data_IF_937891887042
#
_entry.id   IF_937891887042
#
_cell.length_a   1.000
_cell.length_b   1.000
_cell.length_c   1.000
_cell.angle_alpha   90.00
_cell.angle_beta   90.00
_cell.angle_gamma   90.00
#
_symmetry.space_group_name_H-M   'P 1'
#
loop_
_entity.id
_entity.type
_entity.pdbx_description
1 polymer ?
#
# COMPACT_ATOMS: atom_id res chain seq x y z
N UNK A 1 -25.28 20.01 19.49
CA UNK A 1 -24.25 18.71 19.55
C UNK A 1 -23.09 19.13 19.59
N UNK A 2 -22.30 18.09 19.73
CA UNK A 2 -21.01 18.16 19.90
C UNK A 2 -20.30 17.01 19.04
N UNK A 3 -19.31 17.23 18.12
CA UNK A 3 -18.50 16.87 17.27
C UNK A 3 -17.10 16.39 17.95
N UNK A 4 -16.47 15.22 18.07
CA UNK A 4 -15.01 15.33 18.11
C UNK A 4 -14.33 14.05 17.08
N UNK A 5 -13.13 14.35 16.93
CA UNK A 5 -12.13 13.37 16.06
C UNK A 5 -11.40 12.39 17.16
N UNK A 6 -11.92 11.33 17.14
CA UNK A 6 -10.93 9.77 17.89
C UNK A 6 -9.95 9.09 17.34
N UNK A 7 -8.79 9.98 17.47
CA UNK A 7 -7.84 8.79 16.76
C UNK A 7 -6.77 8.06 17.83
N UNK A 8 -7.47 7.90 18.99
CA UNK A 8 -6.80 7.12 20.31
C UNK A 8 -6.77 5.75 19.38
N UNK A 9 -6.93 5.11 17.84
CA UNK A 9 -5.98 4.16 17.72
C UNK A 9 -5.35 4.33 16.76
N UNK A 10 -5.02 4.94 16.34
CA UNK A 10 -3.76 5.63 15.40
C UNK A 10 -2.13 5.71 16.39
N UNK A 11 -2.02 4.74 17.05
CA UNK A 11 -0.93 4.34 17.63
C UNK A 11 0.44 4.05 16.81
N UNK A 12 1.20 4.85 15.72
CA UNK A 12 1.90 4.32 14.68
C UNK A 12 3.30 5.74 14.61
N UNK A 13 4.04 4.97 14.30
CA UNK A 13 5.40 5.65 13.56
C UNK A 13 4.96 6.69 12.64
N UNK A 14 5.27 8.05 12.84
CA UNK A 14 4.67 8.95 11.58
C UNK A 14 5.94 8.87 10.47
N UNK A 15 6.88 8.49 10.46
CA UNK A 15 7.37 7.48 9.09
C UNK A 15 6.37 7.00 8.35
N UNK A 16 5.25 6.41 8.38
CA UNK A 16 4.84 5.62 7.95
C UNK A 16 3.83 6.48 7.30
N UNK A 17 3.68 7.72 7.49
CA UNK A 17 2.56 8.50 6.55
C UNK A 17 3.85 9.88 5.94
N UNK A 18 4.68 10.05 6.55
CA UNK A 18 5.95 10.97 5.51
C UNK A 18 5.84 9.88 4.44
N UNK A 19 6.52 8.84 4.73
CA UNK A 19 7.29 7.70 3.09
C UNK A 19 6.28 7.58 2.51
N UNK A 20 4.61 8.29 2.92
CA UNK A 20 3.70 7.79 2.22
C UNK A 20 3.29 5.95 2.13
N UNK A 21 3.67 5.48 2.90
CA UNK A 21 2.92 3.82 3.52
C UNK A 21 1.53 4.05 4.03
N UNK A 22 1.13 4.86 4.26
CA UNK A 22 0.00 4.84 5.15
C UNK A 22 -0.93 6.11 5.25
N UNK A 23 -2.37 5.83 4.62
CA UNK A 23 -2.60 7.03 4.79
C UNK A 23 -4.02 7.18 6.16
N UNK A 24 -4.32 8.36 6.36
CA UNK A 24 -5.20 8.66 7.44
C UNK A 24 -6.89 8.37 6.46
N UNK A 25 -7.70 7.50 6.97
CA UNK A 25 -8.86 6.85 6.88
C UNK A 25 -10.20 7.16 8.44
N UNK A 26 -11.42 7.30 7.21
CA UNK A 26 -12.48 7.60 8.33
C UNK A 26 -13.16 6.16 8.13
N UNK A 27 -12.79 5.38 9.61
CA UNK A 27 -13.46 4.14 10.13
C UNK A 27 -15.02 4.06 10.07
N UNK A 28 -15.63 5.05 11.27
CA UNK A 28 -16.70 5.01 11.24
C UNK A 28 -17.17 6.39 12.28
N UNK A 29 -18.63 6.65 11.97
CA UNK A 29 -19.15 7.29 12.85
C UNK A 29 -20.13 6.62 14.03
N UNK A 30 -19.39 7.04 15.38
CA UNK A 30 -20.36 6.86 16.56
C UNK A 30 -20.76 7.58 16.88
N UNK A 31 -22.65 7.99 17.03
CA UNK A 31 -23.13 8.76 17.48
C UNK A 31 -24.25 8.18 18.66
N UNK A 32 -24.22 9.05 19.69
CA UNK A 32 -24.71 8.98 21.35
C UNK A 32 -25.21 10.13 21.68
N UNK A 33 -25.89 9.94 22.70
CA UNK A 33 -27.16 10.60 23.22
C UNK A 33 -26.01 10.31 24.20
N UNK A 34 -26.27 11.60 25.04
CA UNK A 34 -25.16 11.81 26.77
C UNK A 34 -26.06 12.54 26.87
N UNK A 35 -25.79 12.36 28.42
CA UNK A 35 -26.83 13.81 29.50
C UNK A 35 -25.66 14.55 29.90
N UNK A 36 -26.58 15.97 29.83
CA UNK A 36 -25.86 17.13 29.98
C UNK A 36 -25.52 16.69 32.05
N UNK A 37 -24.26 17.43 31.86
CA UNK A 37 -23.65 17.36 33.63
C UNK A 37 -24.42 17.83 34.71
N UNK A 38 -25.81 18.73 34.42
CA UNK A 38 -27.00 19.14 35.23
C UNK A 38 -28.09 17.76 35.33
N UNK A 39 -28.19 16.89 33.57
CA UNK A 39 -29.02 16.32 34.28
C UNK A 39 -28.32 15.26 34.70
N UNK A 40 -27.00 14.78 34.46
CA UNK A 40 -26.40 13.35 35.05
C UNK A 40 -26.27 13.81 36.98
N UNK A 41 -26.21 14.79 37.32
CA UNK A 41 -26.23 15.23 38.69
C UNK A 41 -27.63 14.98 39.36
N UNK A 42 -28.32 15.17 38.37
CA UNK A 42 -30.31 15.19 38.62
C UNK A 42 -29.95 13.58 38.88
N UNK A 43 -29.49 12.83 38.05
CA UNK A 43 -29.87 11.01 38.00
C UNK A 43 -29.60 10.75 39.45
N UNK A 44 -27.63 11.43 39.43
CA UNK A 44 -27.41 10.96 40.87
C UNK A 44 -28.24 10.98 41.63
N UNK A 45 -28.71 12.02 42.05
CA UNK A 45 -29.44 12.72 42.99
C UNK A 45 -30.96 11.50 43.22
N UNK A 46 -31.33 11.55 42.26
CA UNK A 46 -32.77 10.52 41.99
C UNK A 46 -32.02 9.06 42.55
N UNK A 47 -31.08 8.19 42.13
CA UNK A 47 -30.10 7.32 42.41
C UNK A 47 -30.36 7.42 43.97
N UNK A 48 -29.26 8.38 44.46
CA UNK A 48 -28.98 8.03 45.66
C UNK A 48 -30.45 8.40 46.72
N UNK A 49 -31.49 8.45 46.21
CA UNK A 49 -32.82 9.16 46.87
C UNK A 49 -33.95 8.18 46.69
N UNK A 50 -34.09 7.03 45.76
CA UNK A 50 -34.87 6.17 45.54
C UNK A 50 -34.72 5.05 45.53
N UNK A 51 -35.71 4.17 45.69
CA UNK A 51 -35.60 2.89 45.42
C UNK A 51 -34.75 2.06 44.51
N UNK A 52 -34.23 1.30 44.30
CA UNK A 52 -33.90 0.50 43.03
C UNK A 52 -35.05 0.39 41.96
N UNK A 53 -35.94 -0.30 42.39
CA UNK A 53 -37.33 -0.54 41.19
C UNK A 53 -37.75 0.87 40.69
N UNK A 54 -37.83 2.41 41.32
CA UNK A 54 -38.11 3.21 41.31
C UNK A 54 -36.76 3.71 39.78
N UNK A 55 -35.45 3.48 40.65
CA UNK A 55 -34.11 3.92 39.16
C UNK A 55 -34.54 3.18 38.17
N UNK A 56 -34.76 1.42 38.37
CA UNK A 56 -34.74 0.88 37.05
C UNK A 56 -36.24 1.33 35.92
N UNK A 57 -36.71 1.77 36.31
CA UNK A 57 -37.96 2.66 35.73
C UNK A 57 -37.70 4.00 35.01
N UNK A 58 -37.45 4.39 35.59
CA UNK A 58 -36.69 5.87 35.50
C UNK A 58 -35.38 5.73 34.56
N UNK A 59 -34.73 5.21 34.38
CA UNK A 59 -33.60 5.15 33.52
C UNK A 59 -33.99 3.89 32.33
N UNK A 60 -34.71 3.37 32.33
CA UNK A 60 -35.60 3.02 31.31
C UNK A 60 -36.40 3.69 30.50
N UNK A 61 -37.44 4.30 31.24
CA UNK A 61 -38.04 5.54 30.61
C UNK A 61 -36.95 6.74 29.88
N UNK A 62 -35.90 7.06 30.72
CA UNK A 62 -35.41 7.79 30.10
C UNK A 62 -34.24 7.90 28.65
N UNK A 63 -34.19 6.10 28.56
CA UNK A 63 -33.45 5.18 27.34
C UNK A 63 -34.46 5.63 26.19
N UNK A 64 -36.19 4.87 26.75
CA UNK A 64 -36.72 5.26 25.56
C UNK A 64 -36.73 6.89 24.60
N UNK A 65 -37.26 7.53 25.72
CA UNK A 65 -36.68 9.17 25.49
C UNK A 65 -36.04 9.37 24.79
N UNK A 66 -34.87 9.04 25.05
CA UNK A 66 -33.09 9.50 24.41
C UNK A 66 -33.33 8.63 22.83
N UNK A 67 -33.59 7.32 22.97
CA UNK A 67 -33.92 6.21 21.63
C UNK A 67 -35.02 7.54 20.71
N UNK A 68 -35.70 7.91 21.23
CA UNK A 68 -37.00 8.33 20.19
C UNK A 68 -36.20 9.62 19.64
N UNK A 69 -35.53 10.83 20.36
CA UNK A 69 -34.91 11.42 20.32
C UNK A 69 -33.76 11.76 19.24
N UNK A 70 -33.01 10.67 18.92
CA UNK A 70 -31.77 9.82 18.27
C UNK A 70 -32.27 9.59 16.73
N UNK A 71 -33.83 8.63 17.22
CA UNK A 71 -34.24 8.08 15.68
C UNK A 71 -34.20 8.98 14.54
N UNK A 72 -35.22 10.20 14.53
CA UNK A 72 -34.84 11.63 13.34
C UNK A 72 -33.78 11.86 13.01
N UNK A 73 -32.37 11.41 13.59
CA UNK A 73 -31.16 11.45 13.35
C UNK A 73 -31.13 10.57 12.30
N UNK A 74 -30.60 9.32 12.66
CA UNK A 74 -30.85 8.43 12.05
C UNK A 74 -31.83 8.02 10.68
N UNK A 75 -32.99 8.61 10.83
CA UNK A 75 -33.80 8.96 9.42
C UNK A 75 -33.41 9.75 8.71
N UNK A 76 -32.78 11.23 9.13
CA UNK A 76 -32.45 12.22 8.29
C UNK A 76 -31.53 11.22 7.48
N UNK A 77 -30.18 10.62 8.00
CA UNK A 77 -29.02 10.08 7.65
C UNK A 77 -29.65 9.39 5.92
N UNK A 78 -30.42 8.28 6.45
CA UNK A 78 -30.96 7.12 5.76
C UNK A 78 -31.58 8.17 4.70
N UNK A 79 -32.14 8.90 4.72
CA UNK A 79 -32.80 9.47 3.32
C UNK A 79 -31.71 10.14 2.41
N UNK A 80 -30.61 10.40 2.90
CA UNK A 80 -29.53 10.85 1.68
C UNK A 80 -28.18 10.04 1.55
N UNK A 81 -28.45 8.84 2.30
CA UNK A 81 -27.06 7.91 2.36
C UNK A 81 -28.06 6.37 2.62
N UNK A 82 -26.95 5.53 1.52
CA UNK A 82 -27.17 4.16 1.49
C UNK A 82 -27.34 3.41 2.81
N UNK A 83 -27.78 3.44 3.66
CA UNK A 83 -27.46 2.66 4.83
C UNK A 83 -27.86 1.06 5.00
N UNK A 84 -26.67 0.64 4.75
CA UNK A 84 -26.70 -0.92 4.84
C UNK A 84 -27.47 -1.43 6.24
N UNK A 85 -28.90 -2.48 6.38
CA UNK A 85 -29.00 -2.90 7.70
C UNK A 85 -29.96 -1.74 8.39
N UNK A 86 -30.12 -0.72 8.06
CA UNK A 86 -31.14 0.40 8.36
C UNK A 86 -32.52 -0.17 8.00
N UNK A 87 -32.79 0.04 6.63
CA UNK A 87 -33.66 -0.34 5.32
C UNK A 87 -33.48 -1.72 5.08
N UNK A 88 -34.60 -2.39 5.50
CA UNK A 88 -34.59 -3.91 5.10
C UNK A 88 -34.86 -4.54 4.01
N UNK A 89 -35.04 -3.21 2.60
CA UNK A 89 -35.17 -3.17 1.19
C UNK A 89 -34.24 -2.96 0.44
N UNK A 90 -33.30 -3.05 1.29
CA UNK A 90 -31.59 -2.39 0.18
C UNK A 90 -31.47 -3.25 -0.75
N UNK A 91 -31.76 -2.81 -2.23
CA UNK A 91 -31.24 -4.22 -3.08
C UNK A 91 -29.73 -4.35 -3.23
N UNK A 92 -29.19 -4.02 -2.27
CA UNK A 92 -27.66 -4.07 -2.38
C UNK A 92 -26.81 -5.49 -1.48
N UNK A 93 -25.83 -6.06 -2.19
CA UNK A 93 -24.95 -7.32 -1.00
C UNK A 93 -24.24 -6.10 -0.57
N UNK A 94 -23.80 -6.97 0.84
CA UNK A 94 -22.90 -6.66 1.34
C UNK A 94 -21.32 -5.95 1.04
N UNK A 95 -21.05 -7.20 0.15
CA UNK A 95 -20.17 -7.08 -0.40
C UNK A 95 -19.66 -5.96 -1.61
N UNK A 96 -20.99 -5.07 -1.90
CA UNK A 96 -20.87 -3.99 -2.96
C UNK A 96 -19.92 -3.01 -2.64
N UNK A 97 -19.70 -2.32 -3.27
CA UNK A 97 -19.34 -0.60 -3.06
C UNK A 97 -20.75 0.55 -3.10
N UNK A 98 -21.59 -0.24 -3.07
CA UNK A 98 -22.68 1.15 -3.69
C UNK A 98 -23.85 1.34 -2.47
N UNK A 99 -23.24 0.52 -1.45
CA UNK A 99 -23.54 1.41 -0.12
C UNK A 99 -22.72 2.02 0.71
N UNK A 100 -22.85 2.91 1.91
CA UNK A 100 -22.13 4.07 2.04
C UNK A 100 -21.99 3.63 3.49
N UNK A 101 -22.70 3.54 3.72
CA UNK A 101 -22.73 3.20 5.19
C UNK A 101 -23.20 1.97 5.81
N UNK A 102 -22.68 1.54 6.66
CA UNK A 102 -22.99 0.00 7.70
C UNK A 102 -23.49 0.71 9.11
N UNK A 103 -25.25 0.39 9.45
CA UNK A 103 -25.68 0.91 10.17
C UNK A 103 -26.16 -0.33 11.52
N UNK A 104 -25.13 -0.32 12.55
CA UNK A 104 -25.35 -0.76 13.45
C UNK A 104 -25.83 -0.48 15.20
N UNK A 105 -26.75 -0.89 15.61
CA UNK A 105 -26.92 -0.50 17.16
C UNK A 105 -27.49 -1.59 17.99
N UNK A 106 -28.03 -1.44 19.39
CA UNK A 106 -28.17 -2.84 20.46
C UNK A 106 -29.90 -2.44 20.10
N UNK A 107 -30.14 -3.29 20.08
CA UNK A 107 -32.01 -3.80 20.72
C UNK A 107 -32.12 -3.41 22.60
N UNK A 108 -33.20 -2.70 22.49
CA UNK A 108 -33.70 -2.45 24.20
C UNK A 108 -33.40 -3.74 25.20
N UNK A 109 -32.64 -3.14 26.00
CA UNK A 109 -33.05 -4.12 26.87
C UNK A 109 -34.23 -5.14 27.77
N UNK A 110 -34.03 -6.38 27.24
CA UNK A 110 -34.93 -7.26 27.52
C UNK A 110 -36.24 -7.18 26.26
N UNK A 111 -35.86 -6.62 24.88
CA UNK A 111 -36.66 -6.63 24.03
C UNK A 111 -36.77 -8.20 23.40
N UNK A 112 -37.84 -8.60 22.99
CA UNK A 112 -38.62 -10.15 22.84
C UNK A 112 -38.25 -9.82 21.42
N UNK A 113 -37.92 -9.06 20.22
CA UNK A 113 -37.94 -9.00 18.69
C UNK A 113 -36.62 -7.88 18.60
N UNK A 114 -35.84 -8.45 17.42
CA UNK A 114 -34.70 -7.56 16.90
C UNK A 114 -34.95 -5.95 16.45
N UNK A 115 -36.64 -6.17 15.98
CA UNK A 115 -36.98 -4.96 15.37
C UNK A 115 -37.04 -3.80 16.69
N UNK A 116 -37.15 -4.24 18.29
CA UNK A 116 -37.10 -2.95 19.09
C UNK A 116 -35.63 -2.38 19.40
N UNK A 117 -35.26 -1.59 18.70
CA UNK A 117 -34.08 -0.90 18.05
C UNK A 117 -33.71 0.47 19.33
N UNK A 118 -32.82 0.32 19.91
CA UNK A 118 -32.36 1.41 20.71
C UNK A 118 -31.30 1.99 20.01
N UNK A 119 -31.95 3.82 19.61
CA UNK A 119 -31.23 4.42 18.94
C UNK A 119 -30.24 5.33 19.53
N UNK A 120 -30.48 5.61 20.85
CA UNK A 120 -29.40 6.10 21.84
C UNK A 120 -28.21 6.00 21.90
N UNK A 121 -27.65 4.85 21.22
CA UNK A 121 -26.43 4.70 21.07
C UNK A 121 -26.29 3.65 19.82
N UNK A 122 -25.55 4.17 18.43
CA UNK A 122 -25.54 3.37 17.03
C UNK A 122 -24.11 4.19 16.07
N UNK A 123 -23.76 3.17 15.92
CA UNK A 123 -22.65 3.11 14.64
C UNK A 123 -22.88 3.23 13.30
N UNK A 124 -22.02 4.27 12.59
CA UNK A 124 -22.13 4.26 11.22
C UNK A 124 -21.11 3.49 10.41
N UNK A 125 -20.88 2.52 10.02
CA UNK A 125 -19.38 2.10 9.34
C UNK A 125 -19.16 2.31 7.78
N UNK A 126 -18.41 2.61 7.54
CA UNK A 126 -17.98 3.51 6.31
C UNK A 126 -17.75 2.06 5.20
N UNK A 127 -18.25 2.21 4.22
CA UNK A 127 -17.67 0.82 3.39
C UNK A 127 -16.36 0.69 2.71
N UNK A 128 -15.95 -0.52 3.59
CA UNK A 128 -14.44 -1.09 3.00
C UNK A 128 -13.84 -0.49 1.40
N UNK A 129 -15.10 -1.24 0.52
CA UNK A 129 -15.08 -1.35 -0.92
C UNK A 129 -14.96 -0.19 -1.45
N UNK A 130 -15.15 0.88 -1.00
CA UNK A 130 -15.42 2.57 -1.40
C UNK A 130 -13.68 2.82 -1.29
N UNK A 131 -13.34 3.76 -2.27
CA UNK A 131 -12.45 4.54 -1.73
C UNK A 131 -12.17 5.41 -1.18
N UNK A 132 -11.12 6.03 -0.42
CA UNK A 132 -10.59 6.35 0.66
C UNK A 132 -11.25 7.69 0.85
N UNK A 133 -11.14 8.88 -0.69
CA UNK A 133 -11.98 10.12 -1.11
C UNK A 133 -13.78 9.79 -0.86
N UNK A 134 -13.78 8.60 -1.11
CA UNK A 134 -15.23 8.62 -1.15
C UNK A 134 -15.97 8.25 0.04
N UNK A 135 -15.10 7.40 0.97
CA UNK A 135 -15.88 7.89 2.43
C UNK A 135 -15.01 9.24 3.27
N UNK A 136 -14.29 9.74 2.85
CA UNK A 136 -14.05 11.30 3.23
C UNK A 136 -15.02 12.03 3.04
N UNK A 137 -15.44 11.82 1.78
CA UNK A 137 -16.70 12.37 1.05
C UNK A 137 -17.86 12.64 1.59
N UNK A 138 -18.26 11.12 2.10
CA UNK A 138 -19.12 10.54 2.58
C UNK A 138 -19.31 11.19 4.11
N UNK A 139 -18.26 11.36 4.68
CA UNK A 139 -17.78 11.34 6.02
C UNK A 139 -18.38 12.88 6.54
N UNK A 140 -17.97 13.44 5.47
CA UNK A 140 -18.17 14.97 5.08
C UNK A 140 -19.21 15.62 5.31
N UNK A 141 -19.82 14.85 4.14
CA UNK A 141 -21.42 15.36 4.12
C UNK A 141 -22.59 14.69 5.32
N UNK A 142 -22.13 13.91 5.76
CA UNK A 142 -22.63 13.65 7.14
C UNK A 142 -22.80 14.37 8.17
N UNK A 143 -21.70 14.57 8.39
CA UNK A 143 -21.34 15.73 9.05
C UNK A 143 -22.15 16.87 8.83
N UNK A 144 -21.86 17.51 8.03
CA UNK A 144 -22.77 18.63 7.57
C UNK A 144 -24.25 18.75 7.47
N UNK A 145 -24.67 17.67 7.04
CA UNK A 145 -26.06 16.97 7.52
C UNK A 145 -26.67 17.11 9.13
N UNK A 146 -25.55 17.09 9.88
CA UNK A 146 -25.93 16.83 11.22
C UNK A 146 -25.63 18.25 11.86
N UNK A 147 -24.93 19.03 11.24
CA UNK A 147 -24.92 20.46 11.42
C UNK A 147 -25.94 21.49 11.21
N UNK A 148 -26.51 21.02 9.76
CA UNK A 148 -27.43 21.68 9.16
C UNK A 148 -28.51 21.30 10.09
N UNK A 149 -29.14 20.20 10.34
CA UNK A 149 -30.37 20.02 11.07
C UNK A 149 -30.37 19.79 12.65
N UNK A 150 -29.33 19.44 12.84
CA UNK A 150 -29.16 19.02 14.52
C UNK A 150 -28.19 19.77 15.15
N UNK A 151 -27.83 21.05 15.06
CA UNK A 151 -26.68 21.68 15.96
C UNK A 151 -26.99 21.59 17.02
N UNK A 152 -28.38 22.41 16.91
CA UNK A 152 -29.14 23.07 18.64
C UNK A 152 -29.22 21.63 19.45
N UNK A 153 -29.00 20.14 19.05
CA UNK A 153 -29.55 18.84 19.91
C UNK A 153 -28.62 19.10 21.13
N UNK A 154 -29.07 18.80 21.72
CA UNK A 154 -28.46 18.79 23.46
C UNK A 154 -27.25 17.49 23.62
N UNK A 155 -28.22 16.60 23.38
CA UNK A 155 -27.26 15.40 23.94
C UNK A 155 -26.59 14.67 22.51
N UNK A 156 -27.19 15.21 21.36
CA UNK A 156 -25.97 14.70 20.63
C UNK A 156 -24.84 14.36 20.41
N UNK A 157 -24.03 13.73 20.65
CA UNK A 157 -22.62 13.60 20.60
C UNK A 157 -21.87 12.46 19.02
N UNK A 158 -20.61 13.35 18.57
CA UNK A 158 -20.57 12.98 17.07
C UNK A 158 -19.18 12.10 17.70
N UNK A 159 -18.73 10.80 17.61
CA UNK A 159 -17.07 10.68 17.14
C UNK A 159 -17.06 10.54 15.83
N UNK A 160 -16.32 11.38 15.18
CA UNK A 160 -15.16 10.38 14.01
C UNK A 160 -14.06 9.44 14.19
N UNK A 161 -14.46 7.95 14.11
CA UNK A 161 -13.19 7.14 14.57
C UNK A 161 -12.64 7.30 13.04
N UNK A 162 -11.55 7.56 13.36
CA UNK A 162 -10.10 7.41 12.50
C UNK A 162 -9.49 6.23 12.50
N UNK A 163 -9.06 5.59 10.89
CA UNK A 163 -8.13 4.60 11.27
C UNK A 163 -6.93 4.94 10.15
N UNK A 164 -6.11 3.73 9.83
CA UNK A 164 -5.01 3.95 9.12
C UNK A 164 -5.39 3.56 7.98
N UNK A 165 -4.77 3.65 6.59
CA UNK A 165 -5.16 2.50 5.67
C UNK A 165 -3.13 2.54 5.36
N UNK A 166 -3.39 1.42 4.84
CA UNK A 166 -1.99 0.62 4.75
C UNK A 166 -1.94 0.38 2.87
N UNK A 167 -0.54 0.76 2.61
CA UNK A 167 -0.34 0.40 1.18
C UNK A 167 0.45 -0.54 0.94
N UNK A 168 -0.58 -1.87 1.07
CA UNK A 168 0.19 -3.36 1.14
C UNK A 168 0.97 -3.31 0.20
N UNK A 169 0.36 -3.32 -1.38
CA UNK A 169 1.50 -3.38 -2.25
C UNK A 169 2.82 -2.94 -2.57
N UNK A 170 2.69 -1.28 -1.89
CA UNK A 170 3.78 -0.57 -1.61
C UNK A 170 4.92 -0.70 -0.74
N UNK A 171 4.36 -1.05 0.44
CA UNK A 171 5.10 -1.44 1.82
C UNK A 171 5.94 -2.95 1.26
N UNK A 172 5.06 -3.92 0.51
CA UNK A 172 5.82 -5.04 0.14
C UNK A 172 7.14 -4.56 -0.85
N UNK A 173 6.81 -4.10 -1.58
CA UNK A 173 7.94 -3.61 -2.65
C UNK A 173 9.17 -3.23 -1.88
N UNK A 174 8.67 -1.80 -1.17
CA UNK A 174 9.60 -1.08 0.02
C UNK A 174 10.71 -2.36 0.96
N UNK A 175 10.01 -3.15 1.27
CA UNK A 175 9.89 -4.48 1.92
C UNK A 175 11.35 -5.56 1.34
N UNK A 176 11.19 -5.66 0.48
CA UNK A 176 12.01 -6.83 -0.65
C UNK A 176 13.02 -5.65 -1.16
N UNK A 177 13.16 -4.50 -1.55
CA UNK A 177 14.19 -3.44 -1.94
C UNK A 177 15.26 -3.74 -0.37
N UNK A 178 14.43 -3.66 0.79
CA UNK A 178 15.49 -3.31 2.04
C UNK A 178 16.03 -4.68 2.80
N UNK A 179 15.45 -5.48 2.15
CA UNK A 179 15.94 -6.71 2.73
C UNK A 179 17.29 -7.22 2.21
N UNK A 180 18.01 -6.94 0.83
CA UNK A 180 19.33 -7.34 0.53
C UNK A 180 19.73 -6.79 1.33
N UNK A 181 20.11 -5.35 1.68
CA UNK A 181 20.58 -4.29 1.98
C UNK A 181 20.55 -3.91 3.26
N UNK A 182 19.63 -4.72 4.56
CA UNK A 182 20.18 -4.94 5.74
C UNK A 182 20.78 -6.43 6.63
N UNK A 183 20.97 -7.12 5.03
CA UNK A 183 21.34 -8.24 5.52
C UNK A 183 22.96 -8.04 5.68
N UNK A 184 23.29 -8.84 7.28
CA UNK A 184 24.43 -8.63 7.42
C UNK A 184 24.29 -7.85 8.75
N UNK A 185 24.08 -6.96 8.71
CA UNK A 185 23.67 -5.17 9.45
C UNK A 185 23.49 -5.67 10.78
N UNK A 186 24.04 -5.32 12.21
CA UNK A 186 24.09 -5.48 13.73
C UNK A 186 23.02 -4.59 14.00
N UNK A 187 21.91 -5.03 14.76
CA UNK A 187 20.85 -4.13 15.41
C UNK A 187 20.55 -4.63 16.90
N UNK A 188 19.61 -4.07 17.02
CA UNK A 188 18.92 -4.11 18.57
C UNK A 188 17.52 -4.45 18.39
N UNK A 189 17.11 -6.02 18.56
CA UNK A 189 15.49 -5.89 18.27
C UNK A 189 15.01 -6.45 19.86
N UNK A 190 13.89 -6.25 20.68
CA UNK A 190 13.35 -6.49 21.44
C UNK A 190 14.46 -6.53 23.03
N UNK A 191 15.40 -5.48 23.17
CA UNK A 191 16.69 -5.32 23.95
C UNK A 191 17.88 -6.16 24.00
N UNK A 192 17.71 -6.93 22.68
CA UNK A 192 18.98 -8.01 22.40
C UNK A 192 19.62 -7.34 21.11
N UNK A 193 20.90 -7.02 21.36
CA UNK A 193 21.84 -7.24 20.24
C UNK A 193 22.08 -8.54 19.27
N UNK A 194 22.04 -8.05 17.75
CA UNK A 194 22.32 -9.38 17.13
C UNK A 194 22.36 -8.58 15.57
N UNK A 195 21.96 -10.01 14.52
CA UNK A 195 22.77 -9.65 13.11
C UNK A 195 21.04 -10.01 12.46
N UNK A 196 21.21 -9.37 11.36
CA UNK A 196 20.34 -9.66 10.06
C UNK A 196 21.09 -10.70 9.46
N UNK A 197 20.20 -11.58 9.06
CA UNK A 197 20.16 -12.69 8.20
C UNK A 197 19.15 -12.57 6.66
N UNK A 198 19.43 -12.87 5.40
CA UNK A 198 18.25 -13.20 4.53
C UNK A 198 18.99 -14.96 4.11
N UNK A 199 17.95 -15.45 4.26
CA UNK A 199 17.72 -16.72 3.37
C UNK A 199 16.49 -16.92 3.28
N UNK A 200 16.23 -17.73 1.86
CA UNK A 200 15.35 -17.92 1.42
C UNK A 200 14.24 -17.18 1.01
N UNK A 201 14.57 -15.93 0.71
CA UNK A 201 13.89 -14.33 0.51
C UNK A 201 13.31 -14.14 2.02
N UNK A 202 13.68 -14.58 3.35
CA UNK A 202 12.71 -14.32 4.71
C UNK A 202 13.54 -13.65 5.39
N UNK A 203 13.74 -12.01 6.02
CA UNK A 203 14.79 -11.56 6.53
C UNK A 203 14.57 -12.20 8.23
N UNK A 204 15.86 -12.43 9.13
CA UNK A 204 16.01 -13.26 9.89
C UNK A 204 16.75 -12.12 10.95
N UNK A 205 16.33 -11.86 12.28
CA UNK A 205 16.80 -11.76 13.33
C UNK A 205 17.73 -12.90 14.11
N UNK A 206 19.16 -12.62 14.31
CA UNK A 206 20.09 -13.49 15.12
C UNK A 206 20.56 -12.79 16.39
N UNK A 207 20.32 -13.39 17.44
CA UNK A 207 20.81 -12.69 18.61
C UNK A 207 22.17 -13.14 18.85
N UNK A 208 23.87 -12.43 19.18
CA UNK A 208 24.62 -12.28 19.29
C UNK A 208 25.13 -13.79 19.75
N UNK A 209 24.58 -14.40 20.83
CA UNK A 209 24.56 -15.81 21.48
C UNK A 209 23.78 -16.77 21.09
N UNK A 210 23.04 -16.81 20.20
CA UNK A 210 22.44 -17.87 19.72
C UNK A 210 22.70 -18.91 18.76
N UNK A 211 23.03 -20.09 19.27
CA UNK A 211 23.67 -21.00 18.23
C UNK A 211 22.71 -21.11 17.08
N UNK A 212 21.62 -21.73 17.39
CA UNK A 212 20.49 -21.97 16.48
C UNK A 212 19.27 -21.36 16.20
N UNK A 213 19.00 -19.99 17.08
CA UNK A 213 18.02 -19.31 17.36
C UNK A 213 17.35 -18.79 16.81
N UNK A 214 16.87 -18.40 15.46
CA UNK A 214 16.50 -17.02 14.86
C UNK A 214 14.89 -16.96 14.52
N UNK A 215 14.87 -15.80 14.35
CA UNK A 215 13.06 -14.99 14.42
C UNK A 215 12.93 -14.16 12.88
N UNK A 216 11.84 -14.73 12.46
CA UNK A 216 11.79 -13.64 11.25
C UNK A 216 10.91 -12.80 11.20
N UNK A 217 11.09 -11.59 10.76
CA UNK A 217 10.91 -10.26 10.98
C UNK A 217 9.50 -9.63 10.21
N UNK A 218 8.48 -9.22 10.81
CA UNK A 218 7.84 -8.82 9.58
C UNK A 218 7.71 -7.70 9.00
N UNK A 219 6.85 -7.20 7.95
CA UNK A 219 7.11 -6.29 7.34
C UNK A 219 7.29 -4.95 7.76
N UNK A 220 6.61 -4.65 9.12
CA UNK A 220 6.39 -3.36 9.44
C UNK A 220 8.06 -2.99 10.41
N UNK A 221 8.40 -4.49 10.81
CA UNK A 221 9.76 -4.65 11.54
C UNK A 221 11.10 -4.30 10.73
N UNK A 222 10.93 -5.12 9.56
CA UNK A 222 11.77 -4.36 8.08
C UNK A 222 11.61 -3.20 7.78
N UNK A 223 10.74 -2.42 7.93
CA UNK A 223 10.90 -0.74 7.32
C UNK A 223 11.38 -0.32 8.13
N UNK A 224 10.62 -0.73 9.55
CA UNK A 224 11.14 0.53 10.84
C UNK A 224 12.79 0.27 10.96
N UNK A 225 13.38 -0.95 11.17
CA UNK A 225 15.01 -1.34 11.37
C UNK A 225 15.51 -0.24 10.05
N UNK A 226 15.13 -0.80 8.73
CA UNK A 226 15.38 -0.03 7.64
C UNK A 226 15.73 1.88 7.67
N UNK A 227 14.78 2.23 8.38
CA UNK A 227 14.92 3.76 8.75
C UNK A 227 15.74 4.26 9.94
N UNK A 228 15.77 3.28 10.83
CA UNK A 228 16.68 3.59 11.93
C UNK A 228 18.42 3.16 11.49
N UNK A 229 18.44 2.23 10.82
CA UNK A 229 19.97 2.13 10.16
C UNK A 229 20.07 3.06 9.05
N UNK A 230 19.41 3.63 8.11
CA UNK A 230 20.01 4.80 7.44
C UNK A 230 19.93 4.25 6.34
N UNK A 231 19.46 2.53 6.02
CA UNK A 231 18.74 2.23 4.93
C UNK A 231 17.83 2.48 4.27
N UNK A 232 17.74 3.52 3.01
CA UNK A 232 17.28 3.77 2.37
C UNK A 232 16.30 2.55 1.60
N UNK A 233 15.11 2.66 1.52
CA UNK A 233 14.05 2.24 1.54
C UNK A 233 13.11 2.88 0.40
N UNK A 234 13.69 3.66 -0.16
CA UNK A 234 13.28 4.41 -1.75
C UNK A 234 13.34 3.78 -2.91
N UNK A 235 12.59 4.06 -3.63
CA UNK A 235 12.59 3.47 -5.08
C UNK A 235 13.70 4.50 -5.56
N UNK A 236 15.10 3.53 -5.97
CA UNK A 236 15.88 3.83 -6.78
C UNK A 236 15.42 5.38 -7.67
N UNK A 237 16.35 6.73 -7.14
CA UNK A 237 16.21 8.03 -7.72
C UNK A 237 16.12 8.05 -9.11
N UNK A 238 14.71 8.45 -9.84
CA UNK A 238 14.73 8.55 -10.86
C UNK A 238 14.97 9.76 -11.53
N UNK A 239 15.49 10.38 -10.66
CA UNK A 239 16.15 12.19 -10.80
C UNK A 239 18.03 11.25 -11.09
N UNK A 240 18.42 10.31 -10.49
CA UNK A 240 19.70 10.07 -11.03
C UNK A 240 19.95 10.19 -12.58
N UNK A 241 20.64 10.73 -12.76
CA UNK A 241 21.19 11.02 -14.23
C UNK A 241 21.25 9.66 -14.86
N UNK A 242 20.99 9.43 -15.65
CA UNK A 242 21.05 7.39 -16.87
C UNK A 242 22.64 7.52 -16.35
N UNK A 243 22.87 6.20 -16.53
CA UNK A 243 24.16 5.68 -16.25
C UNK A 243 24.34 5.58 -17.59
N UNK A 244 25.49 6.21 -18.14
CA UNK A 244 25.37 6.06 -19.74
C UNK A 244 27.26 5.51 -19.73
N UNK A 245 27.27 5.07 -21.08
CA UNK A 245 28.71 4.45 -21.45
C UNK A 245 29.36 5.23 -22.89
N UNK A 246 30.37 5.74 -22.64
CA UNK A 246 30.18 6.63 -24.44
C UNK A 246 30.65 5.36 -25.35
N UNK A 247 30.19 5.87 -26.30
CA UNK A 247 30.08 5.14 -27.46
C UNK A 247 30.60 6.34 -28.60
N UNK A 248 31.95 5.61 -29.21
CA UNK A 248 32.28 6.61 -30.70
C UNK A 248 31.83 6.22 -31.92
N UNK A 249 31.06 7.54 -32.59
CA UNK A 249 30.34 7.24 -33.58
C UNK A 249 30.47 8.61 -34.39
N UNK A 250 30.42 9.13 -35.71
CA UNK A 250 30.25 10.00 -36.59
C UNK A 250 31.24 10.71 -36.59
N UNK A 251 32.58 10.58 -35.91
CA UNK A 251 33.40 11.62 -35.20
C UNK A 251 33.54 12.09 -34.10
N UNK A 252 32.45 11.68 -33.06
CA UNK A 252 31.98 12.35 -31.83
C UNK A 252 31.74 11.03 -30.72
N UNK A 253 31.82 11.03 -29.35
CA UNK A 253 31.54 10.66 -28.84
C UNK A 253 30.05 10.93 -27.88
N UNK A 254 29.00 9.98 -28.21
CA UNK A 254 27.75 9.86 -27.66
C UNK A 254 27.82 8.86 -26.23
N UNK A 255 27.10 9.99 -25.38
CA UNK A 255 26.65 8.62 -23.81
C UNK A 255 25.59 8.16 -24.03
N UNK A 256 25.54 6.98 -24.07
CA UNK A 256 24.38 5.87 -24.44
C UNK A 256 24.38 4.96 -22.91
N UNK A 257 22.74 5.46 -22.82
CA UNK A 257 22.53 4.56 -21.79
C UNK A 257 21.86 3.24 -22.79
N UNK A 258 21.58 1.88 -21.69
CA UNK A 258 21.30 1.14 -21.84
C UNK A 258 20.09 0.23 -21.48
N UNK A 259 18.91 0.09 -21.82
CA UNK A 259 17.63 -0.09 -21.39
C UNK A 259 17.71 -1.44 -21.90
N UNK A 260 17.52 -2.71 -20.47
CA UNK A 260 16.79 -3.91 -20.73
C UNK A 260 15.65 -4.28 -20.54
N UNK A 261 15.24 -5.01 -21.76
CA UNK A 261 13.86 -5.46 -21.67
C UNK A 261 13.76 -6.75 -22.33
N UNK A 262 12.90 -7.41 -22.71
CA UNK A 262 12.32 -8.50 -23.20
C UNK A 262 11.78 -8.37 -25.00
N UNK A 263 11.95 -9.29 -25.52
CA UNK A 263 10.91 -9.36 -26.64
C UNK A 263 9.93 -10.71 -26.45
N UNK A 264 8.82 -10.01 -27.03
CA UNK A 264 7.70 -10.84 -27.06
C UNK A 264 8.00 -12.55 -26.68
N UNK A 265 8.92 -13.31 -27.31
CA UNK A 265 9.11 -14.59 -26.97
C UNK A 265 10.26 -14.68 -25.91
N UNK A 266 10.19 -13.71 -25.01
CA UNK A 266 11.23 -13.43 -23.66
C UNK A 266 12.66 -13.70 -23.64
N UNK A 267 13.06 -13.71 -25.48
CA UNK A 267 14.16 -13.25 -25.25
C UNK A 267 14.96 -12.04 -25.06
N UNK A 268 16.08 -12.12 -24.27
CA UNK A 268 16.64 -10.40 -23.93
C UNK A 268 16.75 -9.61 -25.01
N UNK A 269 16.31 -8.50 -24.82
CA UNK A 269 15.83 -7.31 -25.40
C UNK A 269 17.16 -6.18 -24.79
N UNK A 270 18.06 -5.61 -25.57
CA UNK A 270 18.75 -4.21 -24.93
C UNK A 270 18.46 -3.13 -26.03
N UNK A 271 17.73 -2.09 -25.49
CA UNK A 271 18.02 -0.70 -26.61
C UNK A 271 18.54 -0.01 -26.23
N UNK A 272 19.64 0.89 -26.88
CA UNK A 272 20.46 1.97 -26.42
C UNK A 272 19.21 3.71 -26.85
N UNK A 273 19.47 4.16 -26.07
CA UNK A 273 19.26 5.38 -26.23
C UNK A 273 20.30 6.32 -25.34
N UNK A 274 20.20 7.85 -26.26
CA UNK A 274 20.70 8.29 -26.11
C UNK A 274 20.07 10.08 -25.59
N UNK A 275 20.57 10.80 -24.98
CA UNK A 275 20.42 11.75 -23.86
C UNK A 275 21.09 12.98 -24.35
N UNK A 276 21.46 13.50 -25.42
CA UNK A 276 22.34 15.00 -26.18
C UNK A 276 21.41 15.72 -25.98
N UNK A 277 20.01 16.03 -26.17
CA UNK A 277 19.31 16.70 -26.72
C UNK A 277 18.28 17.33 -25.30
N UNK A 278 18.64 16.80 -24.47
CA UNK A 278 17.99 16.60 -22.95
C UNK A 278 17.28 15.80 -22.67
N UNK A 279 15.88 15.07 -23.71
CA UNK A 279 15.14 13.97 -23.79
C UNK A 279 15.84 12.30 -24.34
N UNK A 280 15.11 11.40 -23.87
CA UNK A 280 15.76 10.12 -24.37
C UNK A 280 15.05 9.89 -25.81
N UNK A 281 16.24 9.71 -26.41
CA UNK A 281 16.06 9.82 -28.19
C UNK A 281 16.74 8.26 -28.28
N UNK A 282 16.20 7.57 -29.33
CA UNK A 282 16.44 6.43 -30.07
C UNK A 282 17.76 6.25 -30.44
N UNK A 283 19.03 5.24 -30.03
CA UNK A 283 19.79 5.77 -30.97
C UNK A 283 19.84 3.95 -32.09
N UNK A 284 19.88 2.54 -31.13
CA UNK A 284 19.62 1.60 -31.87
C UNK A 284 18.83 0.81 -30.79
N UNK A 285 18.73 -0.55 -31.36
CA UNK A 285 18.71 -1.83 -30.84
C UNK A 285 19.84 -2.73 -31.09
N UNK A 286 20.43 -3.02 -29.85
CA UNK A 286 21.81 -3.35 -29.57
C UNK A 286 21.55 -5.12 -29.79
N UNK A 287 20.55 -6.10 -29.46
CA UNK A 287 20.23 -6.96 -29.74
C UNK A 287 19.03 -7.36 -30.92
N UNK A 288 19.18 -8.50 -31.68
CA UNK A 288 18.58 -8.58 -32.59
C UNK A 288 17.62 -10.33 -32.06
N UNK A 289 16.38 -10.08 -32.24
CA UNK A 289 15.27 -10.98 -32.16
C UNK A 289 15.55 -12.30 -33.04
N UNK A 290 16.00 -13.44 -32.86
CA UNK A 290 15.88 -14.46 -34.10
C UNK A 290 15.17 -15.31 -33.49
N UNK A 291 14.77 -16.69 -34.25
CA UNK A 291 14.47 -17.44 -33.93
C UNK A 291 14.70 -18.62 -32.62
N UNK A 292 13.90 -19.72 -32.36
CA UNK A 292 14.20 -19.80 -30.75
C UNK A 292 14.71 -19.30 -29.47
N UNK A 293 14.48 -19.89 -28.25
CA UNK A 293 15.04 -19.59 -27.21
C UNK A 293 16.04 -19.58 -26.84
N UNK A 294 16.76 -18.66 -26.18
CA UNK A 294 18.31 -18.18 -25.99
C UNK A 294 17.89 -18.65 -24.20
N UNK A 295 19.13 -18.91 -24.20
CA UNK A 295 19.82 -19.43 -22.79
C UNK A 295 19.58 -17.94 -21.94
N UNK A 296 19.89 -17.77 -20.58
CA UNK A 296 19.61 -16.90 -19.79
C UNK A 296 21.18 -15.79 -19.62
N UNK A 297 20.06 -14.88 -19.97
CA UNK A 297 21.68 -13.64 -20.52
C UNK A 297 22.39 -13.48 -21.94
N UNK A 298 21.77 -14.49 -22.76
CA UNK A 298 22.62 -14.67 -23.60
C UNK A 298 21.52 -14.09 -24.92
N UNK A 299 22.36 -13.78 -25.98
CA UNK A 299 21.12 -12.72 -27.53
C UNK A 299 22.53 -12.82 -28.28
N UNK A 300 21.60 -12.66 -29.27
CA UNK A 300 22.45 -12.01 -30.82
C UNK A 300 22.67 -10.80 -30.57
N UNK A 301 23.39 -9.97 -31.34
CA UNK A 301 23.66 -8.76 -31.49
C UNK A 301 23.62 -8.39 -32.67
N UNK A 302 22.92 -7.20 -32.67
CA UNK A 302 22.58 -6.47 -34.01
C UNK A 302 24.05 -5.90 -35.26
N UNK A 303 24.58 -6.63 -35.60
CA UNK A 303 25.86 -6.35 -36.28
C UNK A 303 25.54 -5.43 -37.90
N UNK A 304 24.13 -6.12 -38.17
CA UNK A 304 23.52 -5.04 -39.25
C UNK A 304 23.27 -3.84 -38.80
N UNK A 305 22.40 -3.51 -37.91
CA UNK A 305 22.71 -1.93 -37.21
C UNK A 305 24.01 -1.78 -37.28
N UNK A 306 25.00 -2.15 -36.04
CA UNK A 306 26.27 -1.41 -36.44
C UNK A 306 27.80 -2.62 -36.05
N UNK A 307 28.22 -2.89 -36.91
CA UNK A 307 29.32 -3.25 -37.06
C UNK A 307 30.48 -3.57 -35.92
N UNK A 308 30.45 -2.41 -35.30
CA UNK A 308 31.30 -2.27 -34.32
C UNK A 308 30.43 -2.81 -32.74
N UNK A 309 29.19 -2.86 -32.62
CA UNK A 309 29.10 -3.18 -31.41
C UNK A 309 29.18 -4.31 -30.73
N UNK A 310 30.16 -5.41 -31.32
CA UNK A 310 30.58 -6.80 -30.71
C UNK A 310 31.84 -6.18 -29.85
N UNK A 311 32.68 -5.40 -30.42
CA UNK A 311 34.25 -4.88 -30.39
C UNK A 311 33.92 -3.78 -28.61
N UNK A 312 32.65 -2.82 -28.86
CA UNK A 312 32.71 -2.17 -27.86
C UNK A 312 31.79 -3.15 -26.90
N UNK A 313 30.86 -4.12 -26.56
CA UNK A 313 30.75 -4.70 -25.87
C UNK A 313 31.54 -5.21 -24.89
N UNK A 314 32.59 -5.74 -25.49
CA UNK A 314 33.81 -6.31 -25.04
C UNK A 314 34.67 -5.38 -24.53
N UNK A 315 34.72 -4.15 -25.04
CA UNK A 315 35.81 -2.96 -25.06
C UNK A 315 35.49 -2.71 -23.17
N UNK A 316 33.97 -2.34 -23.03
CA UNK A 316 33.02 -1.72 -21.85
C UNK A 316 32.82 -2.99 -20.82
N UNK A 317 33.18 -4.00 -20.99
CA UNK A 317 33.11 -5.30 -20.16
C UNK A 317 31.88 -6.31 -19.87
N UNK A 318 30.81 -5.81 -20.99
CA UNK A 318 29.29 -6.09 -21.26
C UNK A 318 28.72 -7.04 -20.89
N UNK A 319 29.60 -8.33 -22.15
CA UNK A 319 29.57 -9.49 -22.39
C UNK A 319 30.60 -10.61 -22.77
N UNK A 320 30.22 -11.21 -23.07
CA UNK A 320 31.48 -12.30 -23.22
C UNK A 320 30.89 -13.24 -24.41
N UNK A 321 31.97 -13.10 -25.93
CA UNK A 321 31.59 -13.97 -27.19
C UNK A 321 31.10 -15.49 -26.25
N UNK A 322 29.97 -15.83 -27.21
CA UNK A 322 30.26 -17.63 -26.91
C UNK A 322 30.66 -18.48 -27.47
N UNK A 323 31.13 -17.98 -29.42
CA UNK A 323 31.37 -18.37 -30.60
C UNK A 323 30.36 -18.95 -30.99
N UNK A 324 29.44 -19.01 -31.24
CA UNK A 324 28.11 -19.47 -31.49
C UNK A 324 28.06 -17.75 -32.68
N UNK A 325 27.36 -18.01 -33.70
CA UNK A 325 26.32 -17.26 -34.55
C UNK A 325 25.66 -17.74 -35.30
N UNK A 326 23.94 -17.21 -35.96
CA UNK A 326 23.11 -17.32 -36.59
C UNK A 326 23.05 -16.51 -37.69
N UNK A 327 23.05 -17.32 -38.95
CA UNK A 327 22.32 -16.72 -40.17
C UNK A 327 20.64 -16.55 -39.91
N UNK A 328 20.81 -15.10 -40.91
CA UNK A 328 19.46 -14.60 -41.19
C UNK A 328 19.39 -13.86 -42.51
N UNK A 329 18.97 -14.13 -43.23
CA UNK A 329 18.96 -13.55 -44.33
C UNK A 329 20.35 -13.44 -44.87
N UNK A 330 20.74 -12.40 -45.44
CA UNK A 330 22.41 -12.19 -45.61
C UNK A 330 22.94 -11.89 -44.74
N UNK A 331 22.87 -11.82 -43.34
CA UNK A 331 23.54 -11.13 -41.98
C UNK A 331 23.92 -12.45 -41.67
N UNK A 332 24.76 -12.43 -40.68
CA UNK A 332 25.55 -13.36 -39.40
C UNK A 332 25.86 -12.59 -38.38
N UNK A 333 24.72 -13.09 -37.75
CA UNK A 333 24.81 -12.43 -35.82
C UNK A 333 25.71 -13.28 -34.91
N UNK A 334 26.51 -12.84 -34.51
CA UNK A 334 27.06 -13.09 -33.48
C UNK A 334 26.15 -13.71 -31.75
N UNK A 335 26.52 -14.62 -31.34
CA UNK A 335 25.85 -14.69 -29.80
C UNK A 335 27.11 -14.28 -28.34
N UNK A 336 26.30 -13.42 -27.91
CA UNK A 336 27.14 -12.94 -26.70
C UNK A 336 26.07 -13.02 -25.29
N UNK A 337 27.20 -13.27 -24.35
CA UNK A 337 26.53 -13.69 -23.15
C UNK A 337 27.14 -12.35 -22.09
N UNK A 338 25.68 -11.97 -21.74
CA UNK A 338 26.28 -10.49 -20.96
C UNK A 338 26.16 -10.99 -19.71
N UNK A 339 27.03 -10.29 -19.34
CA UNK A 339 27.25 -10.15 -17.01
C UNK A 339 26.15 -9.61 -16.73
N UNK A 340 25.42 -10.84 -15.95
CA UNK A 340 24.44 -10.42 -15.15
C UNK A 340 24.88 -8.94 -14.16
N UNK A 341 25.71 -9.34 -13.35
CA UNK A 341 25.88 -7.53 -12.46
C UNK A 341 26.21 -6.39 -13.33
N UNK A 342 26.57 -6.58 -14.31
CA UNK A 342 26.56 -5.01 -15.39
C UNK A 342 25.08 -4.80 -15.79
N UNK A 343 24.36 -5.71 -16.32
CA UNK A 343 23.03 -5.43 -16.67
C UNK A 343 22.20 -4.58 -15.39
N UNK A 344 22.47 -5.48 -14.15
CA UNK A 344 21.65 -5.53 -12.79
C UNK A 344 22.45 -3.34 -12.53
N UNK A 345 23.79 -3.31 -13.04
CA UNK A 345 24.13 -1.97 -12.35
C UNK A 345 23.49 -1.06 -13.62
N UNK A 346 23.24 -1.34 -14.65
CA UNK A 346 22.80 -0.03 -15.68
C UNK A 346 20.99 0.27 -15.64
N UNK A 347 20.89 -0.68 -15.67
CA UNK A 347 19.52 -1.29 -15.73
C UNK A 347 18.60 -1.64 -14.74
N UNK A 348 18.10 -1.83 -13.35
CA UNK A 348 18.01 -2.61 -12.39
C UNK A 348 17.07 -3.34 -12.40
N UNK A 349 15.67 -2.07 -12.85
CA UNK A 349 14.59 -2.86 -13.02
C UNK A 349 14.27 -3.40 -14.33
N UNK A 350 15.08 -3.04 -15.43
CA UNK A 350 14.80 -3.16 -16.89
C UNK A 350 15.10 -4.96 -16.59
N UNK A 351 16.45 -5.23 -15.97
CA UNK A 351 16.91 -6.56 -15.92
C UNK A 351 15.93 -7.21 -14.99
N UNK A 352 15.42 -6.54 -13.81
CA UNK A 352 14.54 -7.47 -13.12
C UNK A 352 13.60 -7.76 -13.77
N UNK A 353 13.07 -6.81 -14.62
CA UNK A 353 11.75 -7.23 -15.79
C UNK A 353 11.77 -8.39 -16.51
N UNK A 354 13.29 -8.58 -16.82
CA UNK A 354 14.09 -9.45 -17.98
C UNK A 354 13.89 -10.75 -17.51
N UNK A 355 13.95 -10.74 -15.64
CA UNK A 355 14.32 -12.16 -15.12
C UNK A 355 12.74 -12.68 -15.00
N UNK A 356 12.03 -11.55 -14.25
CA UNK A 356 10.46 -12.29 -14.72
C UNK A 356 9.97 -13.01 -15.30
N UNK A 357 10.49 -12.59 -16.99
CA UNK A 357 9.89 -12.66 -17.83
C UNK A 357 10.54 -14.42 -18.29
N UNK A 358 11.91 -14.73 -17.87
CA UNK A 358 12.50 -15.79 -18.34
C UNK A 358 12.11 -16.53 -17.62
N UNK A 359 12.09 -17.01 -16.28
CA UNK A 359 11.50 -17.36 -14.75
C UNK A 359 10.31 -18.05 -15.13
N UNK A 360 8.97 -16.87 -15.25
CA UNK A 360 7.75 -17.58 -16.20
C UNK A 360 7.96 -18.39 -17.97
N UNK A 361 9.11 -18.19 -18.37
CA UNK A 361 8.97 -18.83 -19.58
C UNK A 361 9.54 -20.84 -19.15
N UNK A 362 10.69 -20.23 -18.31
CA UNK A 362 11.38 -21.63 -17.77
C UNK A 362 10.08 -22.78 -16.97
N UNK A 363 9.26 -22.65 -16.61
CA UNK A 363 8.31 -23.16 -15.39
C UNK A 363 6.78 -23.30 -16.00
N UNK A 364 6.98 -22.44 -17.15
CA UNK A 364 5.67 -23.13 -18.41
C UNK A 364 6.27 -24.43 -19.66
#
# INVERSE_FOLDING_TARGET
MKIHEDRSHMNIDTRWFEKGYAKEDVHSLRLQSLCTEAEAAANKQFYDSHTREEWEQYIRQASFESSAAMKPVMEAIAQDFVCYQYDENIPVSYGSDRWDLYFWCNPFNGAADASERDFSYFTLTFNERQTLEKRRKVCQQVLELLCSRFQEHPHLHVAVQCSIWFDHPKIHDAVERAKPRLHGLRCIQDQKEGKLLLQDGTLLFRPKYAKKYTRTLSQSQILSLSWELGVEDGEPDTDAAPVTLPYKKFGATHPIQLQVTSYLNGNLAIQMVTWESGDPEPWATLTVNLPGQRQKDHAFIDTNADSEFPTWLVRHGLAIPTGRTMQSGFCTYPEYRFRANRLQELDPEGYAGYLKNFERRCSA
#
